data_IF_230308883753
#
_entry.id   IF_230308883753
#
_cell.length_a   1.000
_cell.length_b   1.000
_cell.length_c   1.000
_cell.angle_alpha   90.00
_cell.angle_beta   90.00
_cell.angle_gamma   90.00
#
_symmetry.space_group_name_H-M   'P 1'
#
loop_
_entity.id
_entity.type
_entity.pdbx_description
1 polymer ?
#
# COMPACT_ATOMS: atom_id res chain seq x y z
N UNK A 1 27.17 30.25 7.96
CA UNK A 1 26.28 30.19 7.42
C UNK A 1 25.72 28.83 7.61
N UNK A 2 24.48 28.88 7.77
CA UNK A 2 23.56 27.58 8.14
C UNK A 2 23.47 26.43 6.83
N UNK A 3 23.94 25.54 7.03
CA UNK A 3 23.78 24.64 5.39
C UNK A 3 22.13 24.03 5.80
N UNK A 4 21.09 23.86 6.66
CA UNK A 4 20.00 23.20 6.24
C UNK A 4 19.31 24.48 5.61
N UNK A 5 19.25 25.49 5.63
CA UNK A 5 18.91 26.87 4.59
C UNK A 5 18.95 26.64 3.15
N UNK A 6 19.89 25.99 2.76
CA UNK A 6 20.32 25.72 1.54
C UNK A 6 19.78 24.47 1.06
N UNK A 7 19.19 23.57 1.82
CA UNK A 7 18.05 22.78 0.98
C UNK A 7 16.88 22.67 0.79
N UNK A 8 16.40 23.27 1.76
CA UNK A 8 14.93 24.28 1.81
C UNK A 8 14.44 25.22 0.94
N UNK A 9 15.72 26.10 0.74
CA UNK A 9 15.20 27.18 -0.53
C UNK A 9 15.92 26.57 -1.82
N UNK A 10 16.81 25.52 -1.87
CA UNK A 10 16.65 25.03 -3.25
C UNK A 10 15.19 24.17 -3.97
N UNK A 11 14.10 23.63 -2.62
CA UNK A 11 13.62 23.09 -3.06
C UNK A 11 12.28 24.11 -2.86
N UNK A 12 12.40 25.08 -2.62
CA UNK A 12 11.50 26.30 -2.87
C UNK A 12 11.97 26.39 -4.24
N UNK A 13 12.86 26.58 -4.56
CA UNK A 13 13.31 27.17 -6.10
C UNK A 13 12.95 26.14 -7.16
N UNK A 14 13.03 24.93 -6.84
CA UNK A 14 12.48 23.68 -7.78
C UNK A 14 10.83 24.20 -8.30
N UNK A 15 10.41 24.44 -7.00
CA UNK A 15 8.64 24.58 -6.49
C UNK A 15 8.32 25.42 -7.43
N UNK A 16 9.36 26.42 -7.47
CA UNK A 16 8.89 28.08 -7.99
C UNK A 16 9.37 27.83 -9.34
N UNK A 17 9.37 26.60 -10.00
CA UNK A 17 9.97 27.14 -11.80
C UNK A 17 9.44 25.63 -12.08
N UNK A 18 9.18 24.45 -11.34
CA UNK A 18 8.02 23.48 -12.13
C UNK A 18 7.39 22.52 -11.60
N UNK A 19 7.05 23.41 -10.35
CA UNK A 19 6.20 22.71 -9.49
C UNK A 19 6.86 21.39 -8.78
N UNK A 20 5.66 20.45 -8.12
CA UNK A 20 5.86 19.15 -7.50
C UNK A 20 6.58 18.05 -8.24
N UNK A 21 6.19 18.44 -9.50
CA UNK A 21 6.38 17.20 -10.17
C UNK A 21 8.03 17.41 -10.39
N UNK A 22 8.32 18.43 -10.18
CA UNK A 22 10.02 18.69 -10.85
C UNK A 22 10.92 18.32 -9.60
N UNK A 23 10.32 17.06 -8.54
CA UNK A 23 11.30 17.47 -7.42
C UNK A 23 11.49 15.22 -7.60
N UNK A 24 12.51 15.13 -7.36
CA UNK A 24 13.25 14.00 -7.27
C UNK A 24 12.86 12.71 -6.16
N UNK A 25 12.89 11.70 -5.74
CA UNK A 25 12.91 10.99 -4.41
C UNK A 25 13.41 11.36 -3.49
N UNK A 26 14.54 11.32 -4.16
CA UNK A 26 15.91 11.81 -2.73
C UNK A 26 15.67 13.25 -2.10
N UNK A 27 15.44 14.11 -2.79
CA UNK A 27 14.31 15.72 -2.66
C UNK A 27 13.55 15.49 -1.43
N UNK A 28 12.36 14.33 -1.94
CA UNK A 28 11.51 14.96 -1.20
C UNK A 28 11.79 13.69 0.25
N UNK A 29 12.29 12.78 -0.10
CA UNK A 29 12.77 12.18 0.98
C UNK A 29 14.08 12.97 2.06
N UNK A 30 14.99 13.78 1.68
CA UNK A 30 15.93 14.53 2.23
C UNK A 30 14.90 15.34 3.20
N UNK A 31 14.19 16.24 2.55
CA UNK A 31 13.25 17.16 3.49
C UNK A 31 12.17 16.78 4.26
N UNK A 32 11.46 15.18 4.32
CA UNK A 32 11.29 14.81 5.22
C UNK A 32 12.27 14.44 6.49
N UNK A 33 12.97 14.19 6.22
CA UNK A 33 14.18 13.88 7.63
C UNK A 33 14.37 14.87 7.67
N UNK A 34 15.28 15.71 7.09
CA UNK A 34 15.68 17.34 7.63
C UNK A 34 14.61 18.16 8.50
N UNK A 35 13.13 17.76 8.25
CA UNK A 35 12.34 18.11 9.37
C UNK A 35 12.52 17.35 10.96
N UNK A 36 13.03 16.39 10.77
CA UNK A 36 12.86 15.62 11.95
C UNK A 36 14.03 15.25 12.93
N UNK A 37 15.16 15.11 11.46
CA UNK A 37 16.68 15.05 12.29
C UNK A 37 17.83 16.27 11.81
N UNK A 38 18.99 16.42 12.21
CA UNK A 38 19.96 17.57 11.60
C UNK A 38 20.21 17.07 10.23
N UNK A 39 20.65 18.21 9.88
CA UNK A 39 21.17 17.90 8.32
C UNK A 39 22.40 16.64 8.28
N UNK A 40 23.03 16.46 8.86
CA UNK A 40 24.02 15.66 8.57
C UNK A 40 23.06 13.92 8.53
N UNK A 41 22.51 14.20 9.37
CA UNK A 41 21.66 12.69 9.77
C UNK A 41 20.89 12.65 8.68
N UNK A 42 20.33 13.29 8.70
CA UNK A 42 19.02 13.10 7.28
C UNK A 42 19.72 13.05 6.08
N UNK A 43 20.43 13.59 5.72
CA UNK A 43 21.56 13.41 4.38
C UNK A 43 22.07 11.71 4.27
N UNK A 44 22.91 11.82 5.83
CA UNK A 44 23.26 10.06 5.43
C UNK A 44 22.04 9.27 5.80
N UNK A 45 20.85 9.21 6.07
CA UNK A 45 19.67 8.10 5.89
C UNK A 45 19.42 8.79 4.41
N UNK A 46 19.06 9.72 3.56
CA UNK A 46 18.17 9.67 2.69
C UNK A 46 19.25 9.05 1.43
N UNK A 47 20.57 9.04 1.67
CA UNK A 47 21.15 8.40 1.34
C UNK A 47 21.26 6.86 1.47
N UNK A 48 21.73 6.11 2.31
CA UNK A 48 21.33 4.56 2.75
C UNK A 48 19.92 4.00 2.50
N UNK A 49 18.42 4.94 2.49
CA UNK A 49 17.27 4.83 1.90
C UNK A 49 17.15 4.74 -0.05
N UNK A 50 18.09 5.68 -0.25
CA UNK A 50 18.05 5.90 -1.50
C UNK A 50 19.00 4.16 -2.31
N UNK A 51 20.24 4.02 -1.80
CA UNK A 51 21.14 2.96 -1.93
C UNK A 51 20.43 1.83 -2.15
N UNK A 52 19.42 1.63 -0.96
CA UNK A 52 18.53 0.14 -0.62
C UNK A 52 17.26 0.21 -0.98
N UNK A 53 16.32 1.44 -1.86
CA UNK A 53 15.47 1.14 -2.09
C UNK A 53 15.36 1.75 -3.61
N UNK A 54 15.14 1.54 -4.43
CA UNK A 54 14.94 1.95 -6.21
C UNK A 54 13.69 3.51 -6.05
N UNK A 55 12.84 3.31 -4.96
CA UNK A 55 12.34 4.60 -5.15
C UNK A 55 11.44 4.59 -4.07
N UNK A 56 10.57 6.03 -3.72
CA UNK A 56 9.68 6.36 -2.56
C UNK A 56 8.67 5.48 -2.68
N UNK A 57 8.13 4.45 -3.10
CA UNK A 57 6.99 3.83 -3.20
C UNK A 57 7.19 2.64 -1.70
N UNK A 58 9.08 2.38 -2.34
CA UNK A 58 9.42 1.04 -1.50
C UNK A 58 9.52 1.45 0.03
N UNK A 59 10.53 2.55 0.29
CA UNK A 59 10.51 3.13 1.54
C UNK A 59 9.25 3.25 2.47
N UNK A 60 8.20 4.05 1.43
CA UNK A 60 6.86 3.66 2.34
C UNK A 60 6.06 2.49 2.59
N UNK A 61 6.74 1.23 1.79
CA UNK A 61 6.21 0.23 1.81
C UNK A 61 6.83 -0.73 2.91
N UNK A 62 7.69 -0.26 3.35
CA UNK A 62 8.34 -0.93 4.73
C UNK A 62 7.66 -0.83 6.07
N UNK A 63 7.50 -1.91 6.38
CA UNK A 63 7.51 -2.16 8.57
C UNK A 63 8.59 -1.01 8.77
N UNK A 64 7.46 -0.39 10.09
CA UNK A 64 8.18 0.51 10.68
C UNK A 64 9.61 0.17 11.44
N UNK A 65 9.67 -1.14 11.66
CA UNK A 65 10.38 -1.78 12.22
C UNK A 65 12.18 -2.45 11.90
N UNK A 66 11.35 -2.30 10.53
CA UNK A 66 12.46 -2.57 8.96
C UNK A 66 13.12 -1.38 8.66
N UNK A 67 12.35 0.26 8.95
CA UNK A 67 13.19 1.11 9.05
C UNK A 67 13.57 1.34 10.10
N UNK A 68 13.44 1.23 11.31
CA UNK A 68 14.45 1.48 12.41
C UNK A 68 15.51 0.77 12.65
N UNK A 69 15.44 -0.71 11.71
CA UNK A 69 17.26 -1.02 11.20
C UNK A 69 18.04 -0.64 10.20
N UNK A 70 17.32 0.88 9.66
CA UNK A 70 18.50 1.54 8.88
C UNK A 70 19.68 2.28 9.67
N UNK A 71 20.73 2.22 9.41
CA UNK A 71 21.82 2.84 9.90
C UNK A 71 21.61 4.53 9.90
N UNK A 72 21.61 4.96 10.91
CA UNK A 72 21.55 6.50 11.38
C UNK A 72 19.98 6.75 11.48
N UNK A 73 19.11 5.97 11.17
CA UNK A 73 17.62 5.70 11.45
C UNK A 73 17.17 6.24 13.49
N UNK A 74 16.32 7.36 13.78
CA UNK A 74 15.27 7.32 14.68
C UNK A 74 14.41 7.05 14.76
N UNK A 75 13.99 6.97 15.80
CA UNK A 75 12.22 6.28 15.87
C UNK A 75 11.34 7.66 15.59
N UNK A 76 11.92 8.80 15.58
CA UNK A 76 10.99 10.20 15.35
C UNK A 76 11.31 10.01 14.00
N UNK A 77 12.32 9.48 13.32
CA UNK A 77 12.30 10.10 11.55
C UNK A 77 11.58 8.54 11.06
N UNK A 78 11.90 7.21 11.39
CA UNK A 78 10.52 6.05 11.15
C UNK A 78 9.31 6.67 11.25
N UNK A 79 9.10 7.15 12.29
CA UNK A 79 7.40 7.72 12.22
C UNK A 79 7.35 8.77 11.85
N UNK A 80 8.04 9.67 10.81
CA UNK A 80 7.62 10.31 10.27
C UNK A 80 7.39 9.98 8.88
N UNK A 81 8.20 9.08 8.60
CA UNK A 81 7.55 8.10 7.50
C UNK A 81 6.51 7.29 7.18
N UNK A 82 6.28 6.95 8.23
CA UNK A 82 4.96 6.40 8.62
C UNK A 82 3.84 7.22 8.66
N UNK A 83 4.11 8.59 9.34
CA UNK A 83 2.88 9.27 9.19
C UNK A 83 2.85 9.94 8.41
N UNK A 84 3.98 9.53 6.77
CA UNK A 84 2.99 9.91 5.48
C UNK A 84 2.98 8.96 4.81
N UNK A 85 3.29 7.67 4.93
CA UNK A 85 2.50 6.42 4.27
C UNK A 85 0.98 6.74 5.06
N UNK A 86 0.55 6.37 6.14
CA UNK A 86 -0.87 6.64 6.46
C UNK A 86 -1.51 7.85 5.94
N UNK A 87 -0.88 9.04 5.72
CA UNK A 87 -1.71 9.99 5.24
C UNK A 87 -1.89 9.67 3.80
N UNK A 88 -0.96 9.13 2.89
CA UNK A 88 -1.33 8.80 1.51
C UNK A 88 -2.14 8.44 1.73
N UNK A 89 -2.11 6.53 2.56
CA UNK A 89 -3.40 5.81 2.53
C UNK A 89 -4.91 6.23 2.93
N UNK A 90 -4.44 7.21 3.51
CA UNK A 90 -5.97 8.00 4.12
C UNK A 90 -6.66 9.05 2.82
N UNK A 91 -5.39 9.42 2.51
CA UNK A 91 -6.32 9.97 0.99
C UNK A 91 -6.75 9.49 -0.14
N UNK A 92 -6.19 8.21 -0.31
CA UNK A 92 -6.72 7.64 -1.30
C UNK A 92 -8.04 6.70 -0.75
N UNK A 93 -8.04 6.26 0.50
CA UNK A 93 -9.76 5.92 1.18
C UNK A 93 -10.54 6.66 1.02
N UNK A 94 -10.67 8.00 1.61
CA UNK A 94 -11.27 8.60 1.12
C UNK A 94 -11.70 9.09 0.05
N UNK A 95 -11.58 9.24 -1.32
CA UNK A 95 -12.16 8.70 -2.27
C UNK A 95 -12.62 7.55 -2.73
N UNK A 96 -12.13 6.87 -2.35
CA UNK A 96 -13.21 5.38 -2.28
C UNK A 96 -13.97 5.27 -1.43
N UNK A 97 -14.49 6.09 -0.51
CA UNK A 97 -15.72 5.93 0.31
C UNK A 97 -16.80 6.87 -0.49
N UNK A 98 -16.39 7.88 -0.94
CA UNK A 98 -17.37 9.00 -1.58
C UNK A 98 -17.87 8.50 -3.30
N UNK A 99 -17.53 7.62 -3.77
CA UNK A 99 -18.16 6.86 -5.07
C UNK A 99 -17.81 4.97 -5.10
N UNK A 100 -18.41 5.02 -6.13
CA UNK A 100 -17.86 3.62 -6.43
C UNK A 100 -16.97 3.28 -6.65
N UNK A 101 -16.17 1.80 -6.05
CA UNK A 101 -14.41 1.16 -6.05
C UNK A 101 -14.42 0.99 -7.52
N UNK A 102 -15.33 0.58 -7.78
CA UNK A 102 -15.18 0.09 -9.37
C UNK A 102 -15.30 1.06 -10.56
N UNK A 103 -15.83 1.80 -10.30
CA UNK A 103 -16.16 2.99 -11.27
C UNK A 103 -14.47 3.49 -11.81
N UNK A 104 -13.50 3.27 -11.03
CA UNK A 104 -12.03 3.64 -11.62
C UNK A 104 -11.40 2.34 -11.44
N UNK A 105 -10.98 1.52 -11.90
CA UNK A 105 -9.99 0.98 -11.54
C UNK A 105 -8.46 0.94 -10.96
N UNK A 106 -8.29 2.30 -11.91
CA UNK A 106 -6.96 3.02 -11.41
C UNK A 106 -7.00 3.17 -10.00
N UNK A 107 -8.07 3.85 -9.29
CA UNK A 107 -7.91 3.88 -8.12
C UNK A 107 -7.96 2.76 -7.42
N UNK A 108 -8.42 1.93 -7.51
CA UNK A 108 -8.91 0.62 -6.65
C UNK A 108 -7.25 0.02 -6.56
N UNK A 109 -6.63 0.07 -8.12
CA UNK A 109 -5.26 -0.40 -7.98
C UNK A 109 -3.76 0.51 -7.03
N UNK A 110 -4.22 1.59 -7.31
CA UNK A 110 -3.60 2.68 -6.63
C UNK A 110 -3.53 2.12 -4.97
N UNK A 111 -4.97 2.12 -4.52
CA UNK A 111 -5.03 2.02 -3.31
C UNK A 111 -4.46 0.59 -2.89
N UNK A 112 -4.58 -0.97 -3.80
CA UNK A 112 -4.40 -1.56 -3.44
C UNK A 112 -3.00 -1.29 -3.79
N UNK A 113 -2.00 -0.81 -4.29
CA UNK A 113 -0.92 -0.61 -4.24
C UNK A 113 0.03 -0.20 -3.07
N UNK A 114 -0.59 0.89 -2.85
CA UNK A 114 -0.35 1.64 -1.38
C UNK A 114 -0.24 0.89 0.10
N UNK A 115 -1.15 0.12 -0.13
CA UNK A 115 -1.62 -1.09 0.93
C UNK A 115 -1.07 -1.87 1.38
N UNK A 116 -0.49 -2.59 -0.28
CA UNK A 116 0.22 -4.08 0.04
C UNK A 116 1.43 -4.35 -0.82
N UNK A 117 1.15 -2.84 -1.90
CA UNK A 117 1.95 -3.55 -3.28
C UNK A 117 3.86 -3.37 -2.92
N UNK A 118 3.96 -2.41 -1.84
CA UNK A 118 5.37 -2.21 -1.59
C UNK A 118 5.74 -3.42 -0.55
N UNK A 119 4.48 -4.17 0.24
CA UNK A 119 5.21 -4.88 1.09
C UNK A 119 6.47 -5.67 0.69
N UNK A 120 7.39 -5.58 1.92
CA UNK A 120 8.55 -7.10 1.07
C UNK A 120 8.08 -8.49 1.65
N UNK A 121 6.98 -8.58 2.53
CA UNK A 121 6.46 -9.72 2.97
C UNK A 121 4.75 -9.75 2.43
N UNK A 122 4.66 -11.24 1.94
CA UNK A 122 2.85 -11.67 1.40
C UNK A 122 1.70 -10.60 2.29
N UNK A 123 1.46 -10.12 1.94
CA UNK A 123 0.38 -9.23 2.33
C UNK A 123 -0.97 -9.38 1.68
N UNK A 124 -2.21 -9.81 2.50
CA UNK A 124 -3.74 -9.90 2.11
C UNK A 124 -4.01 -8.60 2.55
N UNK A 125 -5.21 -8.11 1.36
CA UNK A 125 -6.11 -6.86 1.64
C UNK A 125 -7.32 -7.35 1.24
N UNK A 126 -8.36 -7.48 2.46
CA UNK A 126 -9.48 -7.56 2.24
C UNK A 126 -10.65 -5.88 1.72
N UNK A 127 -11.28 -6.14 1.22
CA UNK A 127 -11.82 -4.67 0.88
C UNK A 127 -13.42 -4.64 0.97
N UNK A 128 -14.20 -4.59 1.94
CA UNK A 128 -15.50 -4.71 2.23
C UNK A 128 -16.43 -3.63 1.95
N UNK A 129 -17.43 -3.60 0.94
CA UNK A 129 -18.10 -3.03 0.17
C UNK A 129 -19.71 -2.97 0.34
N UNK A 130 -20.26 -1.47 -0.03
CA UNK A 130 -21.78 -2.10 0.19
C UNK A 130 -22.66 -2.06 -1.09
N UNK A 131 -24.06 -1.90 -1.46
CA UNK A 131 -24.56 -1.97 -2.61
C UNK A 131 -24.37 -1.42 -3.26
N UNK A 132 -23.66 -0.19 -3.25
CA UNK A 132 -22.94 0.99 -4.34
C UNK A 132 -21.89 0.76 -4.56
N UNK A 133 -20.94 -0.33 -4.18
CA UNK A 133 -19.30 -0.80 -4.28
C UNK A 133 -18.63 0.44 -3.85
N UNK A 134 -19.41 1.25 -2.83
CA UNK A 134 -18.17 1.78 -2.17
C UNK A 134 -17.92 1.30 -0.67
N UNK A 135 -16.71 1.37 -0.24
CA UNK A 135 -15.63 1.01 0.74
C UNK A 135 -16.29 1.15 2.07
N UNK A 136 -16.93 0.15 2.83
CA UNK A 136 -17.46 0.43 4.04
C UNK A 136 -16.01 0.40 4.71
N UNK A 137 -15.16 -0.86 4.56
CA UNK A 137 -13.95 -1.07 5.39
C UNK A 137 -13.04 -1.61 4.86
N UNK A 138 -12.23 -1.69 5.06
CA UNK A 138 -10.76 -2.82 4.90
C UNK A 138 -9.73 -3.52 5.90
N UNK A 139 -9.36 -4.58 5.85
CA UNK A 139 -8.70 -5.30 6.17
C UNK A 139 -7.02 -5.49 5.68
N UNK A 140 -5.60 -5.41 5.92
CA UNK A 140 -5.11 -5.98 6.03
C UNK A 140 -4.51 -6.83 7.17
N UNK A 141 -4.13 -8.10 6.34
CA UNK A 141 -3.42 -9.15 6.88
C UNK A 141 -2.14 -9.98 6.17
N UNK A 142 -1.22 -9.83 7.29
CA UNK A 142 0.29 -10.27 6.65
C UNK A 142 0.60 -11.95 6.79
N UNK A 143 1.40 -11.84 6.45
CA UNK A 143 1.62 -13.45 6.35
C UNK A 143 2.81 -13.68 6.94
N UNK A 144 3.32 -15.34 7.16
CA UNK A 144 4.39 -15.09 7.66
C UNK A 144 5.69 -15.25 6.93
N UNK A 145 6.64 -15.90 6.69
CA UNK A 145 7.86 -16.09 5.96
C UNK A 145 6.98 -16.70 4.67
N UNK A 146 6.77 -17.19 4.70
CA UNK A 146 5.72 -18.67 3.95
C UNK A 146 4.75 -18.33 3.02
N UNK A 147 3.62 -17.89 4.17
CA UNK A 147 2.33 -17.98 3.16
C UNK A 147 1.23 -17.31 4.22
N UNK A 148 0.14 -16.32 3.76
CA UNK A 148 -0.62 -15.62 4.86
C UNK A 148 -2.15 -17.08 4.78
N UNK A 149 -2.49 -17.30 6.04
CA UNK A 149 -3.46 -17.86 6.57
C UNK A 149 -4.68 -16.74 6.64
N UNK A 150 -5.63 -16.77 5.68
CA UNK A 150 -6.79 -16.19 5.29
C UNK A 150 -8.17 -17.08 6.11
N UNK A 151 -8.44 -16.64 6.82
CA UNK A 151 -9.74 -17.44 7.44
C UNK A 151 -10.86 -17.04 6.58
N UNK A 152 -11.29 -17.90 5.70
CA UNK A 152 -13.12 -17.27 5.04
C UNK A 152 -13.87 -16.75 6.01
N UNK A 153 -13.65 -17.79 6.87
CA UNK A 153 -14.60 -17.51 8.54
C UNK A 153 -14.65 -16.52 9.10
N UNK A 154 -13.65 -15.75 9.06
CA UNK A 154 -13.28 -14.64 9.71
C UNK A 154 -13.55 -13.35 8.53
N UNK A 155 -13.39 -13.53 7.02
CA UNK A 155 -13.62 -12.73 6.50
C UNK A 155 -15.32 -12.79 6.32
N UNK A 156 -15.84 -13.77 6.08
CA UNK A 156 -17.49 -13.60 5.78
C UNK A 156 -18.29 -13.40 7.06
N UNK A 157 -17.99 -13.95 8.10
CA UNK A 157 -18.27 -13.30 9.72
C UNK A 157 -18.30 -11.52 9.72
N UNK A 158 -16.99 -11.17 9.13
CA UNK A 158 -16.75 -9.69 9.52
C UNK A 158 -17.75 -8.95 8.28
N UNK A 159 -18.13 -9.29 6.61
CA UNK A 159 -18.53 -9.12 5.95
C UNK A 159 -20.09 -8.72 6.44
N UNK A 160 -20.58 -9.80 6.72
CA UNK A 160 -21.87 -9.75 7.68
C UNK A 160 -21.94 -8.93 8.07
N UNK A 161 -21.39 -8.76 9.51
CA UNK A 161 -21.22 -8.31 10.69
C UNK A 161 -21.48 -6.48 10.21
N UNK A 162 -20.60 -6.09 9.05
CA UNK A 162 -20.48 -4.62 8.48
C UNK A 162 -22.00 -4.44 7.09
N UNK A 163 -22.61 -5.55 7.12
CA UNK A 163 -23.83 -5.59 6.12
C UNK A 163 -22.78 -5.55 4.73
N UNK A 164 -21.98 -5.70 4.41
CA UNK A 164 -21.60 -5.75 3.16
C UNK A 164 -21.77 -7.09 1.94
N UNK A 165 -22.13 -5.97 1.17
CA UNK A 165 -23.00 -6.14 -0.11
C UNK A 165 -21.95 -7.55 -1.02
N UNK A 166 -20.38 -6.86 -0.85
CA UNK A 166 -19.38 -7.44 -1.66
C UNK A 166 -18.34 -7.37 -1.18
N UNK A 167 -16.90 -8.15 -1.54
CA UNK A 167 -15.97 -8.05 -1.08
C UNK A 167 -14.99 -7.45 -2.35
N UNK A 168 -13.62 -7.55 -2.25
CA UNK A 168 -12.31 -8.10 -3.13
C UNK A 168 -11.24 -8.29 -1.78
N UNK A 169 -10.76 -9.40 -2.84
CA UNK A 169 -9.76 -9.99 -2.27
C UNK A 169 -8.33 -9.12 -2.76
N UNK A 170 -7.08 -9.34 -2.04
CA UNK A 170 -6.37 -8.67 -3.31
C UNK A 170 -4.61 -9.19 -2.33
N UNK A 171 -3.23 -9.77 -2.98
CA UNK A 171 -2.76 -10.04 -2.30
C UNK A 171 -0.90 -9.32 -2.75
N UNK A 172 -0.06 -9.13 -2.33
CA UNK A 172 1.25 -8.85 -3.22
C UNK A 172 2.00 -9.83 -3.25
N UNK A 173 2.99 -10.34 -4.46
CA UNK A 173 3.52 -10.73 -4.68
C UNK A 173 4.97 -10.58 -4.83
N UNK A 174 5.50 -10.50 -3.38
CA UNK A 174 7.08 -9.86 -3.56
C UNK A 174 8.01 -10.55 -4.39
N UNK A 175 8.38 -11.61 -4.73
CA UNK A 175 8.79 -11.84 -5.69
C UNK A 175 8.66 -11.73 -7.32
N UNK A 176 8.01 -10.91 -7.34
CA UNK A 176 7.37 -10.09 -8.65
C UNK A 176 6.21 -10.81 -9.70
N UNK A 177 5.99 -12.23 -9.19
CA UNK A 177 5.17 -12.68 -10.42
C UNK A 177 3.92 -11.98 -10.51
N UNK A 178 2.78 -11.71 -11.52
CA UNK A 178 1.66 -11.88 -11.39
C UNK A 178 1.15 -12.95 -12.33
N UNK A 179 1.35 -13.95 -12.06
CA UNK A 179 0.71 -15.33 -12.31
C UNK A 179 0.47 -15.99 -11.06
N UNK A 180 -0.78 -16.35 -11.01
CA UNK A 180 -1.15 -16.63 -9.83
C UNK A 180 -1.25 -18.43 -9.36
N UNK A 181 -0.31 -18.61 -8.42
CA UNK A 181 -0.39 -20.17 -8.01
C UNK A 181 -1.53 -20.78 -7.78
N UNK A 182 -1.45 -21.82 -7.88
CA UNK A 182 -2.91 -23.11 -7.54
C UNK A 182 -3.22 -22.58 -6.26
N UNK A 183 -2.28 -22.63 -5.01
CA UNK A 183 -3.21 -22.05 -3.76
C UNK A 183 -4.15 -20.65 -4.13
N UNK A 184 -3.48 -19.28 -4.59
CA UNK A 184 -4.04 -18.61 -4.74
C UNK A 184 -5.90 -18.77 -5.49
N UNK A 185 -6.12 -20.04 -6.41
CA UNK A 185 -6.94 -20.06 -7.51
C UNK A 185 -7.86 -21.19 -5.91
N UNK A 186 -7.17 -21.91 -5.31
CA UNK A 186 -7.86 -22.62 -4.16
C UNK A 186 -8.57 -21.96 -3.28
N UNK A 187 -7.74 -20.55 -2.76
CA UNK A 187 -8.64 -19.63 -1.86
C UNK A 187 -9.12 -18.75 -2.59
N UNK A 188 -9.25 -18.61 -3.72
CA UNK A 188 -10.44 -17.86 -4.44
C UNK A 188 -12.22 -18.39 -4.74
N UNK A 189 -11.60 -20.15 -5.04
CA UNK A 189 -12.74 -21.15 -4.93
C UNK A 189 -13.61 -20.96 -3.77
N UNK A 190 -12.70 -20.87 -2.98
CA UNK A 190 -12.91 -21.49 -1.23
C UNK A 190 -13.55 -20.29 -0.93
N UNK A 191 -13.09 -18.99 -1.21
CA UNK A 191 -13.84 -17.85 -0.80
C UNK A 191 -15.19 -17.26 -1.47
N UNK A 192 -14.97 -17.29 -2.84
CA UNK A 192 -16.51 -17.78 -3.48
C UNK A 192 -17.33 -18.49 -3.07
N UNK A 193 -17.20 -19.65 -2.41
CA UNK A 193 -18.06 -20.64 -2.27
C UNK A 193 -18.80 -20.31 -0.81
N UNK A 194 -17.72 -19.73 0.13
CA UNK A 194 -17.96 -19.79 1.07
C UNK A 194 -19.18 -18.13 1.16
N UNK A 195 -18.98 -17.46 0.66
CA UNK A 195 -19.49 -15.71 0.54
C UNK A 195 -21.04 -16.11 -0.14
N UNK A 196 -21.00 -17.01 -1.16
CA UNK A 196 -22.08 -16.94 -2.12
C UNK A 196 -23.18 -17.48 -1.25
N UNK A 197 -23.24 -18.62 -0.26
CA UNK A 197 -24.08 -19.36 0.83
C UNK A 197 -24.53 -17.95 1.51
N UNK A 198 -24.50 -17.00 1.28
CA UNK A 198 -24.35 -15.90 2.40
C UNK A 198 -25.12 -14.77 1.79
N UNK A 199 -25.09 -14.65 0.58
CA UNK A 199 -25.30 -13.57 -0.71
C UNK A 199 -24.46 -12.57 -0.74
N UNK A 200 -23.41 -12.63 -0.43
CA UNK A 200 -21.80 -11.63 -0.60
C UNK A 200 -21.26 -12.13 -1.81
N UNK A 201 -20.79 -11.44 -2.50
CA UNK A 201 -20.08 -11.43 -3.69
C UNK A 201 -18.44 -11.32 -3.56
N UNK A 202 -17.64 -11.82 -4.40
CA UNK A 202 -16.44 -11.74 -4.46
C UNK A 202 -16.42 -10.62 -5.75
N UNK A 203 -16.00 -9.77 -5.90
CA UNK A 203 -16.12 -8.70 -6.96
C UNK A 203 -15.07 -8.80 -7.50
N UNK A 204 -13.78 -9.04 -7.21
CA UNK A 204 -12.11 -9.25 -7.86
C UNK A 204 -11.73 -9.80 -6.76
N UNK A 205 -10.30 -11.01 -7.48
CA UNK A 205 -9.16 -11.03 -6.98
C UNK A 205 -7.73 -10.17 -7.44
N UNK A 206 -7.34 -9.73 -6.90
CA UNK A 206 -6.02 -8.64 -7.41
C UNK A 206 -4.95 -9.02 -6.38
N UNK A 207 -3.88 -9.79 -7.70
CA UNK A 207 -2.45 -9.63 -7.58
C UNK A 207 -1.94 -8.80 -7.26
N UNK A 208 -1.03 -8.08 -6.50
CA UNK A 208 -0.23 -6.82 -6.95
C UNK A 208 1.54 -7.27 -7.07
N UNK A 209 2.15 -6.56 -7.99
CA UNK A 209 3.47 -6.51 -7.62
C UNK A 209 3.74 -5.01 -7.54
N UNK A 210 5.30 -4.24 -7.22
CA UNK A 210 5.66 -3.59 -7.60
C UNK A 210 5.45 -2.96 -8.99
N UNK A 211 5.72 -3.92 -9.96
CA UNK A 211 5.61 -3.38 -11.80
C UNK A 211 4.30 -3.80 -12.10
N UNK A 212 2.84 -4.14 -11.32
CA UNK A 212 1.74 -4.40 -12.26
C UNK A 212 0.97 -5.23 -11.12
N UNK A 213 -0.45 -5.34 -11.89
CA UNK A 213 -1.18 -6.53 -11.29
C UNK A 213 -1.78 -7.41 -12.19
N UNK A 214 -2.46 -8.67 -11.36
CA UNK A 214 -3.45 -8.88 -12.33
C UNK A 214 -4.64 -9.02 -11.57
N UNK A 215 -5.87 -9.06 -12.54
CA UNK A 215 -7.05 -9.26 -11.68
C UNK A 215 -7.50 -10.97 -12.41
N UNK A 216 -8.35 -10.98 -11.61
CA UNK A 216 -9.21 -12.51 -11.67
C UNK A 216 -9.77 -12.42 -12.47
N UNK A 217 -10.80 -11.60 -12.17
CA UNK A 217 -12.15 -10.99 -13.12
C UNK A 217 -11.60 -10.59 -14.57
N UNK A 218 -10.93 -9.93 -14.77
CA UNK A 218 -10.24 -9.75 -16.60
C UNK A 218 -9.70 -10.75 -16.86
N UNK A 219 -9.16 -11.93 -16.35
CA UNK A 219 -8.85 -13.07 -16.44
C UNK A 219 -9.94 -14.33 -16.76
N UNK A 220 -10.95 -13.93 -16.50
CA UNK A 220 -12.01 -15.13 -16.04
C UNK A 220 -11.77 -16.08 -15.78
N UNK A 221 -10.92 -15.79 -13.80
CA UNK A 221 -10.84 -16.85 -13.06
C UNK A 221 -11.57 -17.09 -12.27
N UNK A 222 -12.58 -16.27 -12.32
CA UNK A 222 -13.77 -16.14 -10.36
C UNK A 222 -15.01 -16.94 -10.98
#
# INVERSE_FOLDING_TARGET
MNNGKKLTEEIERVLQSGGGSALFDREIVSVLLGAVHDRKQAQDVTKTLMDNCPGIGEILGREIDDLKMIEGMTEHAAAAIECVKEAYKRALREGLKRGPVMDSQEKLIEYVRVNIGFSAKEAVLIIYLDKQNRLIRDEVYFGTIDEVHLSERKVVKKALSMEAASIILSHNHPGGSLEPSEDDKVMTRELVSACQGVGIELEDHIIMTDKGYCSFKERELL
#
